data_IF_489695192225
#
_entry.id   IF_489695192225
#
_cell.length_a   1.000
_cell.length_b   1.000
_cell.length_c   1.000
_cell.angle_alpha   90.00
_cell.angle_beta   90.00
_cell.angle_gamma   90.00
#
_symmetry.space_group_name_H-M   'P 1'
#
loop_
_entity.id
_entity.type
_entity.pdbx_description
1 polymer ?
#
# COMPACT_ATOMS: atom_id res chain seq x y z
N UNK A 1 27.38 -6.61 -35.80
CA UNK A 1 27.20 -7.37 -34.61
C UNK A 1 27.84 -6.65 -33.63
N UNK A 2 29.01 -6.79 -33.26
CA UNK A 2 29.46 -6.34 -31.92
C UNK A 2 29.21 -5.01 -31.14
N UNK A 3 28.59 -4.04 -32.33
CA UNK A 3 28.33 -2.77 -31.91
C UNK A 3 26.60 -2.82 -31.15
N UNK A 4 25.84 -3.39 -31.62
CA UNK A 4 24.94 -3.56 -31.47
C UNK A 4 24.37 -4.25 -29.95
N UNK A 5 25.97 -5.31 -29.68
CA UNK A 5 25.78 -5.63 -27.97
C UNK A 5 26.35 -4.82 -27.38
N UNK A 6 26.82 -4.08 -27.75
CA UNK A 6 27.98 -2.86 -26.59
C UNK A 6 26.59 -1.99 -26.35
N UNK A 7 25.93 -1.58 -27.43
CA UNK A 7 24.58 -0.56 -27.31
C UNK A 7 23.13 -1.01 -26.68
N UNK A 8 23.02 -2.08 -26.47
CA UNK A 8 22.39 -2.77 -26.03
C UNK A 8 22.42 -2.95 -24.56
N UNK A 9 23.90 -3.55 -24.37
CA UNK A 9 24.24 -3.49 -22.58
C UNK A 9 24.28 -1.93 -21.92
N UNK A 10 24.89 -0.90 -22.96
CA UNK A 10 25.02 0.47 -22.34
C UNK A 10 23.61 0.81 -21.72
N UNK A 11 22.19 0.72 -22.73
CA UNK A 11 21.04 0.74 -22.72
C UNK A 11 20.20 0.27 -21.21
N UNK A 12 20.79 -0.83 -21.19
CA UNK A 12 20.39 -1.42 -19.73
C UNK A 12 20.68 -1.29 -18.80
N UNK A 13 22.11 -0.41 -18.22
CA UNK A 13 22.82 -0.11 -17.79
C UNK A 13 22.59 1.47 -17.58
N UNK A 14 22.71 2.41 -18.90
CA UNK A 14 21.63 3.35 -18.14
C UNK A 14 19.93 3.71 -17.59
N UNK A 15 19.36 2.84 -18.68
CA UNK A 15 18.06 3.15 -18.11
C UNK A 15 17.42 1.98 -16.77
N UNK A 16 18.22 0.88 -16.23
CA UNK A 16 18.20 0.08 -15.24
C UNK A 16 18.94 0.49 -14.13
N UNK A 17 20.43 0.37 -14.35
CA UNK A 17 21.30 0.04 -13.43
C UNK A 17 21.12 1.85 -12.80
N UNK A 18 21.04 2.64 -13.38
CA UNK A 18 21.32 3.94 -13.21
C UNK A 18 20.09 4.80 -12.00
N UNK A 19 19.13 4.01 -12.87
CA UNK A 19 17.91 4.97 -11.86
C UNK A 19 17.72 3.62 -10.29
N UNK A 20 18.19 2.59 -10.46
CA UNK A 20 18.00 1.46 -9.56
C UNK A 20 19.04 1.95 -8.14
N UNK A 21 20.07 2.20 -8.77
CA UNK A 21 21.21 3.32 -7.67
C UNK A 21 21.24 4.05 -7.56
N UNK A 22 20.23 5.38 -7.70
CA UNK A 22 19.62 6.30 -7.19
C UNK A 22 18.23 6.06 -6.62
N UNK A 23 17.49 4.98 -7.06
CA UNK A 23 16.49 4.56 -6.20
C UNK A 23 16.91 4.37 -4.28
N UNK A 24 18.36 3.18 -4.67
CA UNK A 24 18.80 2.61 -3.56
C UNK A 24 19.23 3.87 -2.79
N UNK A 25 19.99 4.98 -3.01
CA UNK A 25 20.79 5.79 -2.29
C UNK A 25 19.71 6.77 -1.58
N UNK A 26 18.57 7.19 -2.52
CA UNK A 26 17.60 7.85 -2.16
C UNK A 26 16.93 7.34 -1.10
N UNK A 27 16.47 5.98 -1.16
CA UNK A 27 15.72 5.20 0.00
C UNK A 27 16.68 5.62 1.40
N UNK A 28 18.08 5.60 1.50
CA UNK A 28 18.96 5.35 2.19
C UNK A 28 19.23 6.82 3.03
N UNK A 29 18.76 7.71 2.16
CA UNK A 29 19.05 9.33 2.57
C UNK A 29 17.59 9.20 3.43
N UNK A 30 16.50 8.94 2.67
CA UNK A 30 15.53 8.97 3.35
C UNK A 30 15.02 8.34 5.05
N UNK A 31 15.78 7.57 4.52
CA UNK A 31 15.92 6.21 6.14
C UNK A 31 16.84 7.34 7.34
N UNK A 32 17.96 7.52 6.41
CA UNK A 32 19.04 8.36 7.40
C UNK A 32 18.74 9.76 8.11
N UNK A 33 17.73 10.36 7.02
CA UNK A 33 16.82 11.60 7.61
C UNK A 33 16.06 11.44 8.71
N UNK A 34 15.10 10.47 8.42
CA UNK A 34 13.83 9.86 9.47
C UNK A 34 15.26 9.38 10.69
N UNK A 35 16.17 8.86 10.69
CA UNK A 35 17.16 8.82 11.86
C UNK A 35 17.08 10.14 12.62
N UNK A 36 18.02 10.76 11.94
CA UNK A 36 18.46 12.18 12.43
C UNK A 36 17.30 12.81 13.16
N UNK A 37 16.38 12.92 12.54
CA UNK A 37 14.76 14.01 12.68
C UNK A 37 14.48 12.95 14.56
N UNK A 38 14.73 12.13 14.43
CA UNK A 38 14.05 11.24 15.53
C UNK A 38 15.16 11.34 17.27
N UNK A 39 16.22 11.62 16.57
CA UNK A 39 17.47 12.16 17.74
C UNK A 39 17.25 13.34 18.00
N UNK A 40 17.05 14.01 17.67
CA UNK A 40 17.11 15.83 17.86
C UNK A 40 15.33 15.88 18.53
N UNK A 41 14.08 15.08 18.00
CA UNK A 41 13.25 15.19 18.73
C UNK A 41 13.35 15.09 20.17
N UNK A 42 14.26 14.06 20.40
CA UNK A 42 14.55 13.18 21.51
C UNK A 42 15.24 13.82 22.94
N UNK A 43 15.92 14.31 22.05
CA UNK A 43 16.90 15.61 22.90
C UNK A 43 16.19 16.86 23.37
N UNK A 44 15.75 17.76 23.07
CA UNK A 44 14.75 18.65 23.31
C UNK A 44 13.68 18.52 24.38
N UNK A 45 13.21 16.91 24.28
CA UNK A 45 11.82 16.60 25.78
C UNK A 45 12.99 16.45 26.80
N UNK A 46 14.47 16.29 27.41
CA UNK A 46 14.99 16.62 28.60
C UNK A 46 15.58 16.92 29.03
N UNK A 47 15.27 18.69 28.32
CA UNK A 47 15.81 19.83 28.79
C UNK A 47 14.73 20.76 29.50
N UNK A 48 13.69 20.12 29.33
CA UNK A 48 12.59 21.26 29.73
C UNK A 48 12.33 20.93 31.47
N UNK A 49 12.80 22.20 32.28
CA UNK A 49 12.46 21.88 33.71
C UNK A 49 11.14 21.35 34.19
N UNK A 50 10.45 20.70 35.22
CA UNK A 50 9.68 20.22 35.75
C UNK A 50 8.93 20.88 36.58
N UNK A 51 8.66 22.69 36.04
CA UNK A 51 7.87 23.06 37.13
C UNK A 51 6.34 23.83 36.44
N UNK A 52 5.71 22.96 37.38
CA UNK A 52 4.11 23.47 38.00
C UNK A 52 3.29 24.03 36.65
N UNK A 53 2.72 23.20 36.84
CA UNK A 53 0.96 23.04 36.06
C UNK A 53 0.27 24.61 35.63
N UNK A 54 -0.02 23.87 34.11
CA UNK A 54 -1.04 24.82 33.67
C UNK A 54 -1.36 23.67 32.70
N UNK A 55 -2.93 23.29 32.67
CA UNK A 55 -3.75 22.37 32.21
C UNK A 55 -4.12 22.38 30.62
N UNK A 56 -3.12 23.19 29.90
CA UNK A 56 -3.98 23.74 28.40
C UNK A 56 -2.89 23.24 27.67
N UNK A 57 -1.65 22.47 27.78
CA UNK A 57 -0.57 21.84 27.27
C UNK A 57 -0.95 20.73 26.23
N UNK A 58 -2.10 19.62 26.79
CA UNK A 58 -2.56 18.69 26.09
C UNK A 58 -1.95 18.66 24.58
N UNK A 59 -3.14 19.52 23.54
CA UNK A 59 -3.26 19.49 22.50
C UNK A 59 -1.79 19.78 21.31
N UNK A 60 -0.71 20.56 22.01
CA UNK A 60 0.47 20.77 21.37
C UNK A 60 1.17 19.60 21.03
N UNK A 61 1.45 18.84 22.32
CA UNK A 61 2.14 17.19 22.09
C UNK A 61 1.34 15.96 21.24
N UNK A 62 -0.08 15.58 21.09
CA UNK A 62 -0.38 15.40 20.06
C UNK A 62 -0.07 15.64 18.53
N UNK A 63 0.05 16.60 18.80
CA UNK A 63 0.16 17.18 17.18
C UNK A 63 1.51 16.81 16.86
N UNK A 64 2.59 16.40 17.44
CA UNK A 64 4.08 16.47 17.17
C UNK A 64 4.07 14.65 16.76
N UNK A 65 3.54 13.93 17.74
CA UNK A 65 3.49 12.73 17.31
C UNK A 65 2.42 12.40 16.27
N UNK A 66 1.71 13.07 16.08
CA UNK A 66 0.57 12.57 14.53
C UNK A 66 2.13 13.13 13.29
N UNK A 67 2.63 14.10 13.20
CA UNK A 67 3.32 14.43 12.13
C UNK A 67 4.52 13.55 11.93
N UNK A 68 5.33 12.55 12.84
CA UNK A 68 6.35 11.79 12.64
C UNK A 68 5.57 10.34 12.18
N UNK A 69 4.63 9.82 12.72
CA UNK A 69 3.89 8.91 11.74
C UNK A 69 3.38 9.02 10.77
N UNK A 70 3.14 10.61 9.92
CA UNK A 70 2.66 10.38 8.67
C UNK A 70 4.07 10.49 7.40
N UNK A 71 5.26 10.58 8.28
CA UNK A 71 6.08 11.15 7.82
C UNK A 71 7.14 9.39 7.42
N UNK A 72 7.06 8.68 8.13
CA UNK A 72 7.24 7.16 8.31
C UNK A 72 6.48 6.56 7.37
N UNK A 73 5.09 6.75 6.90
CA UNK A 73 4.08 5.73 6.24
C UNK A 73 4.74 6.27 4.61
N UNK A 74 4.84 7.36 4.17
CA UNK A 74 5.38 7.97 2.65
C UNK A 74 6.56 7.29 2.76
N UNK A 75 7.67 7.30 3.57
CA UNK A 75 9.14 6.20 3.47
C UNK A 75 8.29 4.92 2.92
N UNK A 76 7.41 4.30 4.09
CA UNK A 76 7.65 2.66 3.20
C UNK A 76 6.66 3.01 2.25
N UNK A 77 5.94 3.62 1.86
CA UNK A 77 5.28 3.50 0.82
C UNK A 77 6.73 3.41 -0.58
N UNK A 78 7.38 4.34 -0.66
CA UNK A 78 8.38 4.89 -1.29
C UNK A 78 9.22 3.58 -1.61
N UNK A 79 9.72 3.40 -0.42
CA UNK A 79 10.59 1.78 -0.60
C UNK A 79 9.84 0.84 -1.27
N UNK A 80 8.13 0.57 -0.74
CA UNK A 80 7.44 -0.42 -1.20
C UNK A 80 7.12 -0.41 -2.81
N UNK A 81 7.17 0.71 -3.09
CA UNK A 81 7.27 0.83 -4.86
C UNK A 81 8.52 1.02 -5.31
N UNK A 82 9.98 1.56 -5.02
CA UNK A 82 10.78 0.85 -5.23
C UNK A 82 11.23 -0.39 -5.50
N UNK A 83 10.62 -0.89 -4.54
CA UNK A 83 11.05 -2.63 -4.64
C UNK A 83 9.78 -2.91 -5.25
N UNK A 84 8.96 -3.03 -5.44
CA UNK A 84 7.92 -3.68 -6.24
C UNK A 84 8.40 -3.03 -7.89
N UNK A 85 8.82 -1.80 -8.17
CA UNK A 85 9.00 -1.75 -9.66
C UNK A 85 10.62 -2.51 -9.96
N UNK A 86 11.30 -2.69 -9.11
CA UNK A 86 12.87 -3.56 -9.12
C UNK A 86 12.20 -5.68 -9.51
N UNK A 87 11.42 -5.51 -8.57
CA UNK A 87 11.13 -6.66 -9.13
C UNK A 87 10.34 -6.81 -10.16
N UNK A 88 9.47 -6.24 -10.88
CA UNK A 88 8.72 -6.28 -11.85
C UNK A 88 9.54 -5.88 -13.25
N UNK A 89 10.80 -5.29 -12.98
CA UNK A 89 11.31 -4.46 -14.00
C UNK A 89 12.45 -5.33 -14.13
N UNK A 90 13.27 -5.82 -13.20
CA UNK A 90 14.20 -6.77 -13.33
C UNK A 90 14.75 -8.32 -14.10
N UNK A 91 13.14 -8.42 -14.22
CA UNK A 91 13.60 -10.22 -15.22
C UNK A 91 13.84 -10.14 -16.48
N UNK A 92 12.70 -8.62 -16.79
CA UNK A 92 13.04 -8.78 -18.85
C UNK A 92 14.74 -8.72 -18.82
N UNK A 93 15.48 -7.32 -18.79
CA UNK A 93 16.88 -7.21 -18.94
C UNK A 93 17.30 -8.43 -18.68
N UNK A 94 17.52 -9.26 -18.12
CA UNK A 94 18.80 -10.52 -17.40
C UNK A 94 18.08 -11.50 -18.89
N UNK A 95 16.54 -11.62 -18.32
CA UNK A 95 16.29 -12.80 -20.14
C UNK A 95 17.02 -12.14 -21.32
N UNK A 96 16.64 -10.86 -21.43
CA UNK A 96 17.46 -10.58 -22.69
C UNK A 96 18.65 -11.07 -22.70
N UNK A 97 19.08 -10.06 -21.70
CA UNK A 97 21.09 -10.76 -21.79
C UNK A 97 21.28 -12.00 -21.89
N UNK A 98 20.65 -12.83 -21.04
CA UNK A 98 20.94 -14.62 -21.37
C UNK A 98 20.53 -14.87 -22.63
N UNK A 99 19.85 -14.56 -23.28
CA UNK A 99 19.53 -14.55 -24.53
C UNK A 99 20.64 -14.32 -25.55
N UNK A 100 20.62 -12.87 -25.25
CA UNK A 100 22.23 -12.61 -26.22
C UNK A 100 23.54 -12.92 -26.03
N UNK A 101 23.79 -13.43 -24.78
CA UNK A 101 25.78 -14.27 -24.36
C UNK A 101 25.27 -15.72 -24.83
N UNK A 102 23.73 -16.37 -24.71
CA UNK A 102 24.01 -17.86 -25.30
C UNK A 102 23.88 -18.13 -26.38
N UNK A 103 23.53 -17.02 -27.73
CA UNK A 103 23.05 -17.30 -29.35
C UNK A 103 22.17 -18.23 -29.49
N UNK A 104 21.51 -19.22 -28.25
CA UNK A 104 20.49 -19.87 -28.26
C UNK A 104 19.06 -19.64 -29.31
N UNK A 105 19.58 -19.98 -30.33
CA UNK A 105 17.89 -20.33 -31.40
C UNK A 105 16.93 -20.51 -30.11
N UNK A 106 17.10 -21.80 -29.54
CA UNK A 106 15.68 -22.41 -28.68
C UNK A 106 15.50 -21.23 -27.49
N UNK A 107 14.91 -20.96 -27.61
CA UNK A 107 14.34 -19.28 -26.70
C UNK A 107 12.79 -20.33 -26.01
N UNK A 108 13.19 -20.64 -24.94
CA UNK A 108 12.18 -20.79 -23.83
C UNK A 108 11.56 -20.18 -23.61
N UNK A 109 9.90 -20.75 -24.43
CA UNK A 109 8.58 -20.07 -24.66
C UNK A 109 7.97 -19.63 -23.26
N UNK A 110 8.37 -20.51 -22.80
CA UNK A 110 7.80 -20.32 -20.90
C UNK A 110 8.30 -19.15 -20.20
N UNK A 111 9.45 -18.53 -20.49
CA UNK A 111 10.07 -17.46 -19.69
C UNK A 111 10.30 -16.60 -20.63
N UNK A 112 10.22 -16.66 -22.13
CA UNK A 112 9.26 -15.09 -22.93
C UNK A 112 7.94 -14.77 -22.06
N UNK A 113 7.22 -15.66 -22.60
CA UNK A 113 5.40 -15.57 -21.97
C UNK A 113 5.73 -14.71 -20.32
N UNK A 114 6.73 -15.72 -19.57
CA UNK A 114 6.36 -14.89 -18.56
C UNK A 114 7.43 -13.15 -18.12
N UNK A 115 8.02 -13.45 -19.01
CA UNK A 115 8.60 -11.45 -18.84
C UNK A 115 8.10 -10.88 -19.69
N UNK A 116 6.95 -11.33 -20.62
CA UNK A 116 6.23 -10.45 -21.18
C UNK A 116 5.00 -10.53 -20.07
N UNK A 117 4.65 -10.84 -19.20
CA UNK A 117 3.68 -10.63 -18.36
C UNK A 117 4.13 -9.83 -17.72
N UNK A 118 5.12 -9.85 -16.89
CA UNK A 118 5.91 -9.08 -16.10
C UNK A 118 5.98 -7.34 -16.28
N UNK A 119 6.03 -7.06 -17.96
CA UNK A 119 6.53 -6.22 -18.74
C UNK A 119 4.46 -5.56 -18.45
N UNK A 120 3.64 -6.32 -18.69
CA UNK A 120 2.46 -5.90 -18.80
C UNK A 120 1.91 -5.52 -17.31
N UNK A 121 2.19 -6.55 -16.39
CA UNK A 121 2.29 -6.51 -15.02
C UNK A 121 2.49 -4.69 -14.47
N UNK A 122 4.00 -4.29 -15.05
CA UNK A 122 4.21 -2.88 -15.01
C UNK A 122 3.59 -2.03 -15.29
N UNK A 123 3.06 -1.97 -16.31
CA UNK A 123 2.28 -1.07 -16.83
C UNK A 123 0.82 -0.77 -15.72
N UNK A 124 0.47 -1.70 -15.67
CA UNK A 124 -0.27 -2.17 -14.59
C UNK A 124 -0.30 -1.49 -13.86
N UNK A 125 1.04 -1.63 -12.99
CA UNK A 125 1.46 -1.23 -11.86
C UNK A 125 1.81 0.45 -11.49
N UNK A 126 2.44 1.04 -12.77
CA UNK A 126 2.25 2.21 -12.97
C UNK A 126 0.97 2.93 -12.39
N UNK A 127 0.09 2.47 -13.24
CA UNK A 127 -1.45 3.22 -12.50
C UNK A 127 -1.65 3.13 -11.05
N UNK A 128 -1.31 1.96 -10.33
CA UNK A 128 -1.51 1.96 -9.13
C UNK A 128 -0.43 2.61 -8.36
N UNK A 129 1.18 2.86 -8.58
CA UNK A 129 1.80 3.46 -8.31
C UNK A 129 1.67 5.41 -8.21
N UNK A 130 0.55 5.49 -9.44
CA UNK A 130 0.55 7.16 -9.31
C UNK A 130 -0.58 7.34 -8.30
N UNK A 131 -1.15 6.55 -8.75
CA UNK A 131 -2.96 6.67 -7.99
C UNK A 131 -2.52 6.55 -5.74
N UNK A 132 -1.40 5.39 -6.04
CA UNK A 132 -0.66 5.66 -4.30
C UNK A 132 -0.28 6.56 -3.99
N UNK A 133 0.40 7.16 -5.00
CA UNK A 133 1.79 8.70 -4.42
C UNK A 133 0.90 9.81 -4.27
N UNK A 134 -0.62 9.90 -4.99
CA UNK A 134 -1.24 10.88 -4.31
C UNK A 134 -2.20 10.61 -3.02
N UNK A 135 -1.65 11.37 -1.71
CA UNK A 135 -2.04 11.47 -0.67
C UNK A 135 -3.20 11.65 -0.58
N UNK A 136 -4.37 12.47 -1.76
CA UNK A 136 -5.63 12.81 -1.92
C UNK A 136 -6.17 11.84 -2.40
N UNK A 137 -5.68 10.63 -3.49
CA UNK A 137 -6.19 9.79 -4.11
C UNK A 137 -6.25 8.68 -2.88
N UNK A 138 -5.23 8.40 -2.34
CA UNK A 138 -5.24 7.36 -1.57
C UNK A 138 -6.54 7.68 -0.10
N UNK A 139 -6.81 8.80 0.27
CA UNK A 139 -7.67 9.57 0.95
C UNK A 139 -8.85 8.98 0.96
N UNK A 140 -9.55 9.66 -0.78
CA UNK A 140 -10.97 9.13 -1.57
C UNK A 140 -10.63 7.43 -1.43
N UNK A 141 -10.38 7.05 -1.78
CA UNK A 141 -9.92 5.06 -2.10
C UNK A 141 -10.04 4.87 -0.80
N UNK A 142 -9.69 5.01 0.41
CA UNK A 142 -10.07 4.82 1.74
C UNK A 142 -11.72 4.91 2.29
N UNK A 143 -12.07 6.23 1.77
CA UNK A 143 -13.37 6.25 1.62
C UNK A 143 -14.53 5.13 1.55
N UNK A 144 -13.99 5.42 -0.14
CA UNK A 144 -14.62 4.15 -0.68
C UNK A 144 -14.97 2.78 -0.09
N UNK A 145 -13.38 2.37 0.02
CA UNK A 145 -13.54 1.08 0.89
C UNK A 145 -14.20 0.79 2.09
N UNK A 146 -14.07 2.18 3.22
CA UNK A 146 -14.71 2.31 4.16
C UNK A 146 -16.75 2.49 4.13
N UNK A 147 -17.02 2.98 3.20
CA UNK A 147 -18.24 2.87 2.85
C UNK A 147 -18.62 1.33 2.32
N UNK A 148 -17.80 0.73 2.22
CA UNK A 148 -18.30 -0.88 1.59
C UNK A 148 -18.25 -1.28 3.13
N UNK A 149 -17.06 -1.21 3.64
CA UNK A 149 -17.10 -1.76 4.96
C UNK A 149 -18.32 -1.31 6.14
N UNK A 150 -18.73 -0.35 6.03
CA UNK A 150 -19.52 0.02 6.67
C UNK A 150 -21.38 -0.10 6.42
N UNK A 151 -21.60 -0.33 4.88
CA UNK A 151 -22.45 -1.22 4.14
C UNK A 151 -22.31 -2.36 5.00
N UNK A 152 -21.37 -3.56 4.86
CA UNK A 152 -21.76 -4.69 5.17
C UNK A 152 -22.20 -5.05 6.37
N UNK A 153 -21.63 -4.17 7.31
CA UNK A 153 -21.78 -4.24 9.14
C UNK A 153 -23.20 -3.84 9.07
N UNK A 154 -23.52 -3.20 8.34
CA UNK A 154 -25.72 -2.51 8.39
C UNK A 154 -26.42 -3.47 8.01
N UNK A 155 -26.05 -4.48 6.97
CA UNK A 155 -26.47 -5.40 6.06
C UNK A 155 -26.53 -6.78 7.33
N UNK A 156 -25.18 -6.94 8.41
CA UNK A 156 -25.10 -8.43 8.75
C UNK A 156 -25.78 -7.67 10.06
N UNK A 157 -26.16 -5.95 10.66
CA UNK A 157 -26.83 -5.67 12.07
C UNK A 157 -28.56 -5.73 11.36
N UNK A 158 -28.76 -5.90 10.36
CA UNK A 158 -30.52 -5.62 9.85
C UNK A 158 -31.04 -7.46 10.08
N UNK A 159 -30.00 -8.52 9.59
CA UNK A 159 -30.44 -9.16 9.89
C UNK A 159 -30.08 -10.31 11.20
N UNK A 160 -30.03 -9.44 11.76
CA UNK A 160 -30.05 -9.95 13.12
C UNK A 160 -31.00 -9.36 13.87
N UNK A 161 -31.50 -8.06 13.82
CA UNK A 161 -32.85 -7.94 14.28
C UNK A 161 -34.27 -7.66 13.74
N UNK A 162 -33.91 -8.95 12.27
CA UNK A 162 -35.36 -9.46 12.56
C UNK A 162 -35.41 -10.05 13.48
N UNK A 163 -36.02 -10.66 14.56
CA UNK A 163 -36.72 -11.56 15.36
C UNK A 163 -37.86 -12.58 14.76
N UNK A 164 -37.40 -13.58 14.65
CA UNK A 164 -38.07 -14.66 13.88
C UNK A 164 -39.84 -14.71 14.92
N UNK A 165 -40.45 -13.70 14.53
CA UNK A 165 -41.92 -13.29 15.20
C UNK A 165 -43.05 -13.51 14.16
N UNK A 166 -43.04 -14.41 13.34
CA UNK A 166 -44.27 -14.42 12.65
C UNK A 166 -43.82 -16.27 12.28
N UNK A 167 -44.33 -16.76 13.53
CA UNK A 167 -45.53 -17.59 13.28
C UNK A 167 -46.04 -18.25 14.57
N UNK A 168 -46.19 -17.89 15.38
CA UNK A 168 -47.22 -18.78 16.25
C UNK A 168 -47.98 -18.19 17.66
N UNK A 169 -49.51 -18.76 17.85
CA UNK A 169 -50.34 -18.73 18.64
C UNK A 169 -51.21 -17.39 18.60
N UNK A 170 -52.37 -17.75 18.39
CA UNK A 170 -53.40 -17.08 18.86
C UNK A 170 -54.73 -16.91 18.31
N UNK A 171 -55.64 -17.95 18.11
CA UNK A 171 -56.59 -17.87 19.05
C UNK A 171 -58.02 -18.78 18.42
N UNK A 172 -57.97 -19.67 19.14
CA UNK A 172 -58.80 -20.42 20.14
C UNK A 172 -59.56 -19.15 21.02
N UNK A 173 -60.65 -19.25 20.28
CA UNK A 173 -62.00 -18.29 20.45
C UNK A 173 -62.49 -20.13 21.22
N UNK A 174 -63.41 -19.67 22.75
CA UNK A 174 -64.19 -20.73 23.26
C UNK A 174 -65.51 -20.52 23.39
N UNK A 175 -66.37 -22.16 23.28
CA UNK A 175 -67.58 -22.46 23.69
C UNK A 175 -68.42 -21.26 24.22
N UNK A 176 -69.52 -20.72 23.75
CA UNK A 176 -70.30 -19.98 24.66
C UNK A 176 -71.47 -21.13 24.60
N UNK A 177 -71.73 -21.05 25.41
CA UNK A 177 -73.23 -22.41 26.21
C UNK A 177 -74.14 -21.38 26.24
N UNK A 178 -75.27 -21.11 25.96
CA UNK A 178 -77.22 -21.46 26.56
C UNK A 178 -77.34 -19.96 26.51
N UNK A 179 -78.89 -19.84 25.66
CA UNK A 179 -79.93 -19.48 26.57
C UNK A 179 -81.21 -18.79 25.91
N UNK A 180 -81.96 -19.91 25.75
CA UNK A 180 -83.50 -19.39 24.62
C UNK A 180 -83.91 -20.96 24.10
#
# INVERSE_FOLDING_TARGET
MVAIHICGIISIIVTHIVPFVFLVILDILIVHRLKTNHYDTSMQHSVLPKNNRTATNSSTRKRIKRQGNVDRNITFMLITVGVTFMVMTFPYPIYWLYVQIRQTTMSNKTVFILTQTFRYLNCCCHFFIYSAASSLFCRELRKMFRCIKHRDRKLNNDQRTKPFNTMNKRDILPEHKNLL
#
